data_IF_162643897040
#
_entry.id   IF_162643897040
#
_cell.length_a   1.000
_cell.length_b   1.000
_cell.length_c   1.000
_cell.angle_alpha   90.00
_cell.angle_beta   90.00
_cell.angle_gamma   90.00
#
_symmetry.space_group_name_H-M   'P 1'
#
loop_
_entity.id
_entity.type
_entity.pdbx_description
1 polymer ?
#
# COMPACT_ATOMS: atom_id res chain seq x y z
N UNK A 1 -9.50 -30.30 8.40
CA UNK A 1 -10.12 -29.15 8.77
C UNK A 1 -8.50 -28.85 9.63
N UNK A 2 -7.83 -28.32 8.13
CA UNK A 2 -6.41 -27.38 8.43
C UNK A 2 -5.97 -26.33 8.98
N UNK A 3 -6.39 -25.54 9.78
CA UNK A 3 -5.54 -24.12 9.53
C UNK A 3 -4.27 -23.93 10.41
N UNK A 4 -3.63 -23.77 8.18
CA UNK A 4 -2.92 -23.43 8.59
C UNK A 4 -1.95 -21.93 9.53
N UNK A 5 -1.62 -21.97 10.51
CA UNK A 5 -1.57 -20.84 11.58
C UNK A 5 -0.03 -19.95 10.24
N UNK A 6 -0.25 -19.04 9.54
CA UNK A 6 1.04 -18.04 9.00
C UNK A 6 2.24 -18.53 10.31
N UNK A 7 3.39 -19.07 10.47
CA UNK A 7 4.53 -18.65 11.36
C UNK A 7 5.10 -17.56 10.37
N UNK A 8 5.56 -16.88 11.26
CA UNK A 8 6.55 -15.42 10.86
C UNK A 8 7.33 -15.34 11.65
N UNK A 9 8.01 -16.32 12.22
CA UNK A 9 9.62 -16.95 12.74
C UNK A 9 10.92 -16.63 11.55
N UNK A 10 10.29 -16.52 10.10
CA UNK A 10 11.32 -16.31 9.04
C UNK A 10 11.30 -15.08 8.77
N UNK A 11 10.76 -13.70 9.34
CA UNK A 11 11.11 -12.33 9.47
C UNK A 11 12.33 -11.86 9.43
N UNK A 12 13.10 -11.77 8.19
CA UNK A 12 14.16 -10.79 8.75
C UNK A 12 13.59 -9.75 8.37
N UNK A 13 14.86 -8.54 8.71
CA UNK A 13 14.47 -7.10 8.82
C UNK A 13 15.61 -6.90 7.61
N UNK A 14 14.78 -5.79 6.44
CA UNK A 14 15.67 -5.87 5.28
C UNK A 14 16.45 -4.62 5.68
N UNK A 15 17.81 -4.68 5.55
CA UNK A 15 19.05 -3.16 5.51
C UNK A 15 18.29 -2.69 4.16
N UNK A 16 18.11 -1.55 4.90
CA UNK A 16 17.32 0.23 4.32
C UNK A 16 16.02 0.22 4.48
N UNK A 17 15.44 -0.64 5.41
CA UNK A 17 14.06 0.43 6.26
C UNK A 17 14.59 0.58 8.07
N UNK A 18 14.80 2.30 7.95
CA UNK A 18 14.94 3.02 8.96
C UNK A 18 14.30 2.79 9.99
N UNK A 19 13.64 1.77 10.46
CA UNK A 19 12.76 2.24 11.53
C UNK A 19 13.19 2.99 13.01
N UNK A 20 13.43 4.02 13.21
CA UNK A 20 13.91 4.84 14.22
C UNK A 20 13.38 3.56 15.61
N UNK A 21 14.30 2.31 16.19
CA UNK A 21 14.11 1.54 17.27
C UNK A 21 14.02 2.63 18.60
N UNK A 22 12.70 2.43 18.81
CA UNK A 22 12.34 3.02 20.82
C UNK A 22 13.31 2.65 21.45
N UNK A 23 13.50 3.46 21.94
CA UNK A 23 14.37 2.96 23.50
C UNK A 23 13.43 2.43 24.28
N UNK A 24 13.44 1.55 25.38
CA UNK A 24 12.46 0.59 25.82
C UNK A 24 12.64 1.13 27.32
N UNK A 25 14.23 2.05 27.32
CA UNK A 25 14.05 2.58 28.85
C UNK A 25 13.74 3.93 29.02
N UNK A 26 13.69 4.87 27.57
CA UNK A 26 13.30 5.99 27.29
C UNK A 26 12.05 6.07 28.31
N UNK A 27 11.87 6.34 29.45
CA UNK A 27 10.70 7.31 30.47
C UNK A 27 10.13 7.77 29.50
N UNK A 28 8.51 7.89 29.45
CA UNK A 28 7.46 8.52 28.16
C UNK A 28 7.94 9.77 29.33
N UNK A 29 8.70 10.94 28.69
CA UNK A 29 8.13 12.47 29.01
C UNK A 29 7.01 12.42 29.03
N UNK A 30 6.08 13.06 30.18
CA UNK A 30 5.09 13.09 30.16
C UNK A 30 4.86 13.87 28.94
N UNK A 31 4.24 14.23 27.75
CA UNK A 31 3.80 15.04 27.19
C UNK A 31 3.13 15.62 27.94
N UNK A 32 3.58 16.94 28.43
CA UNK A 32 2.93 18.03 28.93
C UNK A 32 1.65 18.49 28.11
N UNK A 33 0.62 17.87 28.47
CA UNK A 33 -0.77 18.46 27.73
C UNK A 33 -0.92 19.84 27.84
N UNK A 34 -0.50 20.79 27.27
CA UNK A 34 -0.51 21.96 27.70
C UNK A 34 -1.88 21.98 26.63
N UNK A 35 -3.07 22.73 27.95
CA UNK A 35 -4.05 23.10 27.11
C UNK A 35 -3.89 24.33 26.22
N UNK A 36 -4.40 23.65 24.84
CA UNK A 36 -3.89 24.95 24.19
C UNK A 36 -5.62 25.68 23.89
N UNK A 37 -5.85 26.20 25.15
CA UNK A 37 -6.92 27.44 24.46
C UNK A 37 -7.29 28.60 24.12
N UNK A 38 -6.16 28.88 22.97
CA UNK A 38 -6.07 29.88 22.25
C UNK A 38 -5.34 29.73 20.89
N UNK A 39 -6.11 28.70 20.49
CA UNK A 39 -5.27 29.40 18.82
C UNK A 39 -6.94 27.99 17.98
N UNK A 40 -7.49 29.09 17.65
CA UNK A 40 -9.01 29.08 16.68
C UNK A 40 -8.18 28.73 15.27
N UNK A 41 -7.30 27.68 15.58
CA UNK A 41 -7.26 27.05 14.21
C UNK A 41 -7.78 25.37 14.66
N UNK A 42 -8.99 25.18 13.60
CA UNK A 42 -9.46 23.77 13.51
C UNK A 42 -8.53 23.24 12.61
N UNK A 43 -7.53 22.14 13.74
CA UNK A 43 -6.63 21.01 12.86
C UNK A 43 -7.46 19.98 12.25
N UNK A 44 -7.50 20.08 10.78
CA UNK A 44 -8.06 19.19 10.12
C UNK A 44 -7.29 17.84 10.05
N UNK A 45 -8.34 17.19 10.95
CA UNK A 45 -7.85 15.71 10.79
C UNK A 45 -7.90 14.46 9.61
N UNK A 46 -8.38 14.98 8.64
CA UNK A 46 -9.06 14.30 7.68
C UNK A 46 -8.18 14.47 6.14
N UNK A 47 -7.45 13.89 5.44
CA UNK A 47 -7.11 13.88 3.79
C UNK A 47 -8.45 14.78 3.34
N UNK A 48 -7.56 15.84 2.62
CA UNK A 48 -8.27 16.76 1.01
C UNK A 48 -8.89 15.71 -0.04
N UNK A 49 -10.21 15.01 0.28
CA UNK A 49 -10.28 14.15 -0.56
C UNK A 49 -11.84 15.62 -1.66
N UNK A 50 -10.86 15.60 -2.74
CA UNK A 50 -11.71 16.34 -4.01
C UNK A 50 -12.74 15.43 -4.71
N UNK A 51 -14.20 15.90 -4.44
CA UNK A 51 -15.03 15.08 -5.50
C UNK A 51 -15.11 15.17 -6.64
N UNK A 52 -14.10 16.08 -7.34
CA UNK A 52 -13.99 16.20 -8.98
C UNK A 52 -13.06 15.61 -9.66
N UNK A 53 -12.06 15.41 -8.60
CA UNK A 53 -10.47 14.32 -8.61
C UNK A 53 -11.15 12.71 -8.46
N UNK A 54 -10.38 12.36 -9.58
CA UNK A 54 -9.92 10.37 -9.79
C UNK A 54 -9.43 9.81 -8.47
N UNK A 55 -9.03 8.83 -8.26
CA UNK A 55 -8.07 8.45 -7.22
C UNK A 55 -7.44 7.55 -8.45
N UNK A 56 -6.28 6.69 -7.97
CA UNK A 56 -5.53 6.16 -8.87
C UNK A 56 -4.82 4.75 -8.55
N UNK A 57 -4.90 3.81 -8.98
CA UNK A 57 -4.97 2.52 -8.68
C UNK A 57 -3.98 1.56 -9.41
N UNK A 58 -3.19 0.41 -8.84
CA UNK A 58 -2.51 -0.49 -9.72
C UNK A 58 -3.06 -1.79 -9.05
N UNK A 59 -3.36 -2.61 -10.45
CA UNK A 59 -3.24 -3.80 -9.78
C UNK A 59 -2.63 -4.78 -10.96
N UNK A 60 -1.64 -5.72 -9.45
CA UNK A 60 -0.57 -6.48 -10.11
C UNK A 60 -0.94 -8.00 -10.00
N UNK A 61 -1.36 -8.49 -10.94
CA UNK A 61 -1.91 -9.97 -10.78
C UNK A 61 -0.71 -10.71 -11.75
N UNK A 62 0.16 -11.46 -10.63
CA UNK A 62 1.02 -12.54 -10.81
C UNK A 62 0.43 -13.72 -10.80
N UNK A 63 0.01 -14.49 -11.34
CA UNK A 63 -0.72 -15.85 -11.54
C UNK A 63 0.11 -16.71 -11.98
N UNK A 64 1.48 -16.87 -12.70
CA UNK A 64 2.31 -17.65 -13.03
C UNK A 64 3.48 -16.72 -12.80
N UNK A 65 4.11 -17.64 -12.59
CA UNK A 65 5.80 -17.43 -12.16
C UNK A 65 6.97 -18.45 -13.23
N UNK A 66 7.71 -18.26 -13.37
CA UNK A 66 8.84 -18.67 -13.88
C UNK A 66 9.39 -20.16 -13.20
N UNK A 67 9.63 -20.91 -13.88
CA UNK A 67 9.98 -22.16 -13.14
C UNK A 67 10.95 -22.45 -12.22
N UNK A 68 11.94 -21.20 -12.83
CA UNK A 68 13.27 -21.03 -11.96
C UNK A 68 13.51 -20.55 -10.13
N UNK A 69 12.01 -20.21 -10.50
CA UNK A 69 11.46 -19.87 -9.06
C UNK A 69 10.77 -20.54 -8.21
N UNK A 70 10.79 -21.95 -8.78
CA UNK A 70 9.80 -22.81 -8.26
C UNK A 70 8.74 -22.30 -7.40
N UNK A 71 8.36 -21.39 -7.80
CA UNK A 71 7.47 -21.19 -7.36
C UNK A 71 5.43 -21.87 -7.94
N UNK A 72 4.47 -22.00 -7.21
CA UNK A 72 3.34 -22.64 -7.63
C UNK A 72 2.49 -21.65 -8.50
N UNK A 73 1.91 -21.66 -9.36
CA UNK A 73 0.68 -20.95 -9.99
C UNK A 73 0.03 -20.49 -8.83
N UNK A 74 -0.50 -19.58 -8.95
CA UNK A 74 -1.55 -19.17 -7.77
C UNK A 74 -3.03 -19.37 -8.30
N UNK A 75 -3.68 -20.04 -8.47
CA UNK A 75 -4.88 -20.76 -9.31
C UNK A 75 -5.91 -19.57 -8.82
N UNK A 76 -6.53 -19.35 -9.43
CA UNK A 76 -8.00 -18.34 -9.14
C UNK A 76 -7.91 -16.91 -8.79
N UNK A 77 -6.59 -16.38 -8.75
CA UNK A 77 -6.07 -14.90 -8.49
C UNK A 77 -6.20 -13.98 -9.40
N UNK A 78 -7.22 -14.38 -10.62
CA UNK A 78 -7.87 -13.46 -11.33
C UNK A 78 -9.08 -13.01 -10.91
N UNK A 79 -9.60 -13.82 -10.30
CA UNK A 79 -10.88 -13.94 -9.59
C UNK A 79 -10.87 -12.68 -8.40
N UNK A 80 -10.05 -12.59 -7.82
CA UNK A 80 -9.55 -11.67 -6.70
C UNK A 80 -9.24 -10.53 -7.64
N UNK A 81 -8.44 -10.33 -8.27
CA UNK A 81 -8.23 -9.38 -8.96
C UNK A 81 -9.21 -8.46 -9.58
N UNK A 82 -9.94 -9.09 -10.55
CA UNK A 82 -11.76 -8.82 -10.92
C UNK A 82 -12.79 -8.35 -9.75
N UNK A 83 -12.08 -8.94 -8.68
CA UNK A 83 -13.12 -8.35 -7.41
C UNK A 83 -12.87 -7.46 -7.15
N UNK A 84 -11.17 -7.15 -6.36
CA UNK A 84 -10.50 -5.78 -6.37
C UNK A 84 -10.80 -4.55 -7.32
N UNK A 85 -10.90 -5.04 -8.56
CA UNK A 85 -11.47 -3.84 -9.53
C UNK A 85 -12.20 -3.10 -9.23
N UNK A 86 -13.39 -4.49 -9.33
CA UNK A 86 -14.72 -3.82 -9.22
C UNK A 86 -14.77 -2.75 -8.22
N UNK A 87 -14.16 -3.32 -7.11
CA UNK A 87 -14.38 -2.49 -5.70
C UNK A 87 -13.83 -0.99 -5.87
N UNK A 88 -12.52 -0.96 -6.34
CA UNK A 88 -11.94 -0.01 -6.65
C UNK A 88 -12.87 0.83 -7.47
N UNK A 89 -13.39 0.88 -8.61
CA UNK A 89 -14.19 1.62 -9.71
C UNK A 89 -15.15 1.87 -8.87
N UNK A 90 -15.67 1.59 -7.72
CA UNK A 90 -17.29 2.01 -7.19
C UNK A 90 -16.46 3.01 -6.31
N UNK A 91 -15.44 2.80 -5.32
CA UNK A 91 -14.56 3.83 -4.92
C UNK A 91 -14.08 5.12 -5.84
N UNK A 92 -14.21 5.06 -7.18
CA UNK A 92 -13.83 5.85 -8.29
C UNK A 92 -12.37 5.97 -8.27
N UNK A 93 -11.53 5.10 -8.28
CA UNK A 93 -10.51 4.80 -8.88
C UNK A 93 -10.15 4.74 -10.24
N UNK A 94 -9.21 5.39 -11.21
CA UNK A 94 -8.83 4.57 -12.09
C UNK A 94 -8.06 3.42 -11.95
N UNK A 95 -8.24 2.27 -12.36
CA UNK A 95 -7.50 1.33 -12.23
C UNK A 95 -6.72 0.60 -13.42
N UNK A 96 -5.43 0.31 -12.73
CA UNK A 96 -4.54 0.05 -14.21
C UNK A 96 -4.14 -1.50 -13.62
N UNK A 97 -4.75 -2.24 -14.60
CA UNK A 97 -4.45 -3.51 -14.63
C UNK A 97 -3.43 -3.94 -15.19
N UNK A 98 -2.31 -5.30 -14.35
CA UNK A 98 -1.03 -5.95 -15.02
C UNK A 98 -0.96 -7.06 -14.57
N UNK A 99 -0.49 -8.33 -15.40
CA UNK A 99 -0.84 -9.64 -14.93
C UNK A 99 1.27 -10.13 -15.47
N UNK A 100 1.13 -10.84 -14.54
CA UNK A 100 2.66 -11.53 -14.70
C UNK A 100 2.87 -10.82 -14.75
N UNK A 101 3.72 -10.02 -14.45
CA UNK A 101 5.24 -9.12 -14.28
C UNK A 101 6.49 -9.27 -13.62
N UNK A 102 7.35 -9.41 -14.19
CA UNK A 102 8.75 -10.00 -13.76
C UNK A 102 9.52 -8.44 -12.62
N UNK A 103 10.01 -8.99 -11.97
CA UNK A 103 10.63 -7.57 -11.06
C UNK A 103 11.33 -6.28 -11.68
N UNK A 104 11.54 -6.81 -12.89
CA UNK A 104 11.94 -5.41 -14.13
C UNK A 104 10.96 -4.56 -14.51
N UNK A 105 9.91 -5.18 -15.00
CA UNK A 105 8.86 -4.68 -15.69
C UNK A 105 7.81 -4.00 -13.87
N UNK A 106 7.83 -4.75 -12.74
CA UNK A 106 7.17 -3.88 -11.61
C UNK A 106 7.82 -2.67 -11.70
N UNK A 107 9.13 -3.42 -11.02
CA UNK A 107 10.18 -1.03 -11.14
C UNK A 107 9.86 -0.35 -11.86
N UNK A 108 9.75 -0.80 -13.45
CA UNK A 108 9.45 0.46 -14.28
C UNK A 108 8.24 0.96 -14.23
N UNK A 109 7.52 -0.29 -13.94
CA UNK A 109 5.76 0.59 -13.72
C UNK A 109 5.32 1.20 -12.38
N UNK A 110 6.49 0.94 -11.50
CA UNK A 110 6.47 1.46 -10.30
C UNK A 110 6.96 3.29 -10.63
N UNK A 111 8.18 3.41 -11.39
CA UNK A 111 9.16 4.72 -11.77
C UNK A 111 8.08 5.38 -12.65
N UNK A 112 6.98 4.84 -13.60
CA UNK A 112 6.58 5.18 -14.44
C UNK A 112 5.25 6.12 -13.95
N UNK A 113 4.90 5.51 -12.86
CA UNK A 113 3.25 6.12 -12.16
C UNK A 113 4.23 6.95 -10.92
N UNK A 114 4.97 6.56 -10.92
CA UNK A 114 5.98 8.21 -9.79
C UNK A 114 6.41 9.10 -10.52
N UNK A 115 6.46 9.24 -11.96
CA UNK A 115 6.92 10.04 -12.89
C UNK A 115 5.65 10.73 -13.07
N UNK A 116 4.39 10.29 -13.04
CA UNK A 116 2.81 10.73 -13.94
C UNK A 116 2.64 12.22 -13.11
N UNK A 117 2.02 12.80 -13.58
CA UNK A 117 1.16 13.75 -12.73
C UNK A 117 -0.09 13.61 -12.44
N UNK A 118 0.42 14.07 -10.85
CA UNK A 118 -0.54 13.61 -10.09
C UNK A 118 -1.58 14.34 -9.43
N UNK A 119 -1.69 15.81 -10.09
CA UNK A 119 -2.41 17.28 -9.60
C UNK A 119 -3.88 16.72 -9.96
N UNK A 120 -4.05 15.77 -10.50
CA UNK A 120 -5.57 15.49 -11.14
C UNK A 120 -6.46 14.21 -10.19
N UNK A 121 -5.11 13.73 -8.88
CA UNK A 121 -5.80 12.28 -8.54
C UNK A 121 -5.51 12.97 -6.97
N UNK A 122 -6.79 12.31 -5.87
CA UNK A 122 -6.43 12.69 -4.65
C UNK A 122 -6.05 11.47 -3.90
N UNK A 123 -5.22 10.21 -4.71
CA UNK A 123 -4.89 9.55 -4.07
C UNK A 123 -4.38 8.42 -4.93
N UNK A 124 -3.25 7.79 -4.76
CA UNK A 124 -2.96 6.36 -5.03
C UNK A 124 -2.94 5.02 -4.20
#
# INVERSE_FOLDING_TARGET
MFRSTMDYTDAQSVEGIFFKERNPDSQLEDVKMTSVENSTESVNTRYNMDRNKKNLALIIDNESFDESTKMSKRQGSHRDASAIENTLKTLRFNVINRKNLSVKSMKQIFTDISAMDHGNYNCF
#
